data_IF_451743005521
#
_entry.id   IF_451743005521
#
_cell.length_a   1.000
_cell.length_b   1.000
_cell.length_c   1.000
_cell.angle_alpha   90.00
_cell.angle_beta   90.00
_cell.angle_gamma   90.00
#
_symmetry.space_group_name_H-M   'P 1'
#
loop_
_entity.id
_entity.type
_entity.pdbx_description
1 polymer ?
#
# COMPACT_ATOMS: atom_id res chain seq x y z
N UNK A 1 -35.40 -23.40 -12.17
CA UNK A 1 -35.38 -22.41 -11.31
C UNK A 1 -34.03 -22.07 -11.09
N UNK A 2 -33.72 -20.68 -11.48
CA UNK A 2 -31.98 -20.08 -11.87
C UNK A 2 -31.54 -19.71 -10.42
N UNK A 3 -30.38 -20.41 -10.61
CA UNK A 3 -29.34 -20.57 -9.29
C UNK A 3 -28.93 -18.72 -9.87
N UNK A 4 -28.91 -17.95 -8.58
CA UNK A 4 -27.99 -16.74 -8.58
C UNK A 4 -26.79 -17.37 -8.30
N UNK A 5 -25.50 -16.22 -9.47
CA UNK A 5 -24.22 -16.02 -9.38
C UNK A 5 -24.50 -14.88 -8.85
N UNK A 6 -23.12 -15.54 -8.01
CA UNK A 6 -22.56 -14.79 -6.62
C UNK A 6 -21.41 -13.78 -7.67
N UNK A 7 -21.33 -12.30 -7.49
CA UNK A 7 -20.43 -11.71 -7.83
C UNK A 7 -19.59 -11.08 -6.79
N UNK A 8 -18.46 -11.25 -7.32
CA UNK A 8 -17.68 -10.66 -6.49
C UNK A 8 -17.25 -9.21 -6.27
N UNK A 9 -17.86 -8.67 -5.25
CA UNK A 9 -17.53 -6.97 -5.07
C UNK A 9 -16.54 -6.75 -4.93
N UNK A 10 -15.88 -6.19 -5.89
CA UNK A 10 -14.38 -5.12 -6.29
C UNK A 10 -14.89 -3.36 -6.08
N UNK A 11 -14.86 -2.60 -5.39
CA UNK A 11 -15.25 -1.65 -5.26
C UNK A 11 -14.18 -0.91 -7.13
N UNK A 12 -15.67 -0.68 -7.79
CA UNK A 12 -15.13 -0.45 -9.41
C UNK A 12 -14.72 0.85 -9.28
N UNK A 13 -13.42 0.74 -9.92
CA UNK A 13 -13.27 1.75 -11.39
C UNK A 13 -14.02 1.49 -12.46
N UNK A 14 -15.21 1.75 -13.26
CA UNK A 14 -15.09 1.36 -14.74
C UNK A 14 -14.46 1.29 -15.59
N UNK A 15 -13.56 0.49 -16.23
CA UNK A 15 -12.82 0.59 -17.15
C UNK A 15 -11.44 -0.89 -17.38
N UNK A 16 -11.31 -1.29 -18.92
CA UNK A 16 -10.97 -2.51 -18.68
C UNK A 16 -9.55 -2.54 -18.57
N UNK A 17 -8.58 -1.85 -17.40
CA UNK A 17 -7.47 -1.71 -16.26
C UNK A 17 -7.55 -2.81 -16.17
N UNK A 18 -6.14 -3.54 -15.85
CA UNK A 18 -5.83 -4.80 -15.39
C UNK A 18 -5.30 -4.35 -13.74
N UNK A 19 -5.30 -5.33 -12.39
CA UNK A 19 -5.25 -4.85 -11.78
C UNK A 19 -4.01 -5.54 -11.57
N UNK A 20 -2.94 -4.62 -10.71
CA UNK A 20 -1.50 -4.95 -10.59
C UNK A 20 -1.18 -5.46 -9.07
N UNK A 21 -0.75 -6.62 -8.53
CA UNK A 21 -0.54 -6.50 -7.01
C UNK A 21 0.53 -6.74 -7.03
N UNK A 22 2.06 -5.96 -5.77
CA UNK A 22 3.19 -5.63 -5.69
C UNK A 22 3.67 -7.01 -4.76
N UNK A 23 3.81 -7.51 -4.93
CA UNK A 23 4.81 -8.46 -3.75
C UNK A 23 6.27 -8.78 -3.13
N UNK A 24 6.28 -8.25 -2.18
CA UNK A 24 7.39 -7.04 -1.82
C UNK A 24 7.84 -7.83 -0.04
N UNK A 25 8.71 -7.58 -0.24
CA UNK A 25 9.79 -8.61 0.98
C UNK A 25 11.29 -8.55 1.41
N UNK A 26 11.39 -8.42 2.90
CA UNK A 26 13.08 -9.08 2.66
C UNK A 26 13.53 -9.58 2.26
N UNK A 27 14.79 -10.48 2.14
CA UNK A 27 15.45 -11.79 1.87
C UNK A 27 14.78 -12.91 2.73
N UNK A 28 14.38 -13.94 1.77
CA UNK A 28 14.12 -15.30 2.59
C UNK A 28 12.85 -15.00 3.65
N UNK A 29 12.13 -14.00 3.17
CA UNK A 29 10.36 -13.33 3.56
C UNK A 29 9.61 -15.11 2.94
N UNK A 30 10.19 -15.63 2.22
CA UNK A 30 8.97 -17.24 1.56
C UNK A 30 7.99 -16.09 0.52
N UNK A 31 8.48 -15.17 0.12
CA UNK A 31 7.49 -14.75 -1.28
C UNK A 31 7.38 -15.60 -2.34
N UNK A 32 8.64 -16.20 -2.78
CA UNK A 32 8.81 -16.82 -3.55
C UNK A 32 7.87 -18.17 -3.49
N UNK A 33 8.02 -18.66 -2.49
CA UNK A 33 6.95 -19.89 -1.98
C UNK A 33 5.69 -19.69 -1.93
N UNK A 34 5.47 -18.72 -1.56
CA UNK A 34 3.87 -17.95 -1.20
C UNK A 34 3.24 -17.81 -2.69
N UNK A 35 4.32 -17.26 -3.48
CA UNK A 35 3.64 -17.33 -5.15
C UNK A 35 3.64 -18.22 -5.76
N UNK A 36 4.88 -19.38 -5.72
CA UNK A 36 4.56 -20.44 -6.13
C UNK A 36 3.45 -21.34 -5.20
N UNK A 37 3.15 -21.37 -4.25
CA UNK A 37 1.80 -21.67 -3.81
C UNK A 37 0.74 -21.46 -4.70
N UNK A 38 0.40 -19.92 -4.84
CA UNK A 38 -1.03 -19.25 -5.29
C UNK A 38 -0.54 -19.85 -7.07
N UNK A 39 0.65 -20.21 -8.04
CA UNK A 39 1.09 -20.64 -8.63
C UNK A 39 -0.53 -21.98 -8.88
N UNK A 40 -0.04 -22.99 -7.64
CA UNK A 40 -0.86 -24.18 -7.98
C UNK A 40 -2.34 -24.32 -7.55
N UNK A 41 -2.53 -23.18 -7.45
CA UNK A 41 -4.04 -22.63 -6.85
C UNK A 41 -4.90 -22.45 -8.11
N UNK A 42 -6.12 -23.10 -8.33
CA UNK A 42 -7.60 -22.61 -9.36
C UNK A 42 -8.02 -21.20 -9.40
N UNK A 43 -7.82 -20.64 -8.12
CA UNK A 43 -8.07 -19.38 -8.09
C UNK A 43 -7.08 -18.21 -8.55
N UNK A 44 -6.31 -18.98 -8.74
CA UNK A 44 -4.87 -18.05 -9.98
C UNK A 44 -5.12 -18.21 -11.02
N UNK A 45 -5.70 -19.37 -11.77
CA UNK A 45 -5.11 -19.49 -13.04
C UNK A 45 -5.33 -18.40 -13.82
N UNK A 46 -5.81 -17.49 -13.63
CA UNK A 46 -6.23 -15.92 -14.89
C UNK A 46 -5.26 -14.90 -14.07
N UNK A 47 -3.35 -15.32 -13.51
CA UNK A 47 -3.12 -14.30 -13.28
C UNK A 47 -1.68 -14.56 -14.00
N UNK A 48 -1.02 -13.54 -14.43
CA UNK A 48 0.21 -13.04 -15.17
C UNK A 48 1.21 -12.71 -13.82
N UNK A 49 2.29 -13.33 -13.79
CA UNK A 49 3.64 -12.79 -12.96
C UNK A 49 4.42 -12.43 -13.51
N UNK A 50 5.25 -11.59 -12.78
CA UNK A 50 6.77 -10.87 -13.29
C UNK A 50 7.30 -10.90 -11.91
N UNK A 51 8.77 -11.38 -12.30
CA UNK A 51 9.41 -11.60 -11.06
C UNK A 51 10.60 -10.41 -11.88
N UNK A 52 10.92 -9.46 -10.81
CA UNK A 52 11.32 -8.57 -11.13
C UNK A 52 12.76 -8.22 -10.37
N UNK A 53 14.06 -8.57 -11.30
CA UNK A 53 15.17 -8.65 -10.68
C UNK A 53 15.75 -7.45 -10.51
N UNK A 54 15.23 -6.29 -9.57
CA UNK A 54 16.13 -5.13 -9.18
C UNK A 54 17.46 -5.14 -9.27
N UNK A 55 18.43 -5.06 -9.59
CA UNK A 55 20.48 -4.74 -9.39
C UNK A 55 20.94 -5.27 -10.60
N UNK A 56 21.70 -4.44 -11.67
CA UNK A 56 22.80 -4.37 -12.57
C UNK A 56 22.92 -5.89 -13.26
N UNK A 57 22.35 -6.24 -13.35
CA UNK A 57 21.81 -7.86 -14.33
C UNK A 57 20.77 -7.97 -13.68
N UNK A 58 19.21 -7.59 -14.64
CA UNK A 58 17.94 -7.77 -13.96
C UNK A 58 18.05 -9.18 -15.24
N UNK A 59 17.57 -10.56 -14.73
CA UNK A 59 16.74 -11.50 -15.72
C UNK A 59 15.44 -11.57 -15.22
N UNK A 60 14.80 -10.42 -15.75
CA UNK A 60 13.08 -11.03 -15.75
C UNK A 60 12.50 -11.85 -16.07
N UNK A 61 11.47 -12.64 -15.18
CA UNK A 61 11.43 -13.72 -15.31
C UNK A 61 10.31 -13.85 -15.34
N UNK A 62 9.09 -14.22 -16.56
CA UNK A 62 7.79 -14.27 -16.18
C UNK A 62 7.29 -15.70 -16.11
N UNK A 63 6.19 -15.78 -15.14
CA UNK A 63 5.91 -17.20 -14.91
C UNK A 63 3.95 -17.11 -15.22
N UNK A 64 4.31 -18.21 -16.16
CA UNK A 64 2.59 -18.29 -16.09
C UNK A 64 2.28 -19.23 -15.86
N UNK A 65 0.92 -19.63 -15.23
CA UNK A 65 0.48 -20.86 -15.07
C UNK A 65 -1.01 -21.55 -15.95
N UNK A 66 -0.40 -21.98 -16.96
CA UNK A 66 -1.65 -22.90 -17.59
C UNK A 66 -0.69 -24.21 -16.83
N UNK A 67 -1.85 -24.90 -16.72
CA UNK A 67 -1.73 -26.66 -15.95
C UNK A 67 -0.33 -27.10 -16.26
N UNK A 68 0.42 -27.48 -15.63
CA UNK A 68 1.39 -28.56 -15.97
C UNK A 68 2.60 -28.43 -17.32
N UNK A 69 4.01 -27.67 -16.75
CA UNK A 69 4.72 -28.02 -17.24
C UNK A 69 5.78 -26.84 -18.14
N UNK A 70 5.06 -25.43 -18.35
CA UNK A 70 5.72 -24.68 -18.86
C UNK A 70 5.60 -23.25 -18.06
N UNK A 71 6.41 -22.96 -16.79
CA UNK A 71 7.18 -21.83 -17.23
C UNK A 71 8.02 -21.25 -17.92
N UNK A 72 7.33 -20.69 -18.80
CA UNK A 72 7.57 -20.06 -20.43
C UNK A 72 8.66 -19.14 -19.86
N UNK A 73 10.20 -19.54 -19.82
CA UNK A 73 11.57 -18.78 -19.39
C UNK A 73 11.15 -17.73 -21.08
N UNK A 74 11.41 -16.59 -20.98
CA UNK A 74 11.77 -15.68 -21.80
C UNK A 74 12.91 -15.09 -21.37
N UNK A 75 14.07 -15.53 -22.81
CA UNK A 75 15.62 -15.02 -22.31
C UNK A 75 15.25 -13.99 -23.47
N UNK A 76 16.05 -12.97 -23.05
CA UNK A 76 16.29 -11.71 -24.49
C UNK A 76 17.76 -11.18 -23.11
N UNK A 77 18.71 -11.77 -23.91
CA UNK A 77 19.49 -10.92 -22.95
C UNK A 77 20.11 -9.66 -23.80
N UNK A 78 20.84 -8.39 -23.17
CA UNK A 78 22.50 -8.16 -23.13
C UNK A 78 22.04 -6.74 -23.25
N UNK A 79 22.16 -6.40 -21.43
CA UNK A 79 23.27 -5.35 -21.26
C UNK A 79 23.51 -4.57 -22.22
N UNK A 80 23.00 -2.66 -22.04
CA UNK A 80 23.52 -1.41 -21.77
C UNK A 80 22.00 -0.54 -22.67
N UNK A 81 21.66 0.03 -22.08
CA UNK A 81 20.77 1.41 -22.09
C UNK A 81 19.87 1.64 -20.79
N UNK A 82 18.80 1.07 -20.44
CA UNK A 82 17.73 0.70 -19.61
C UNK A 82 17.48 1.25 -18.37
N UNK A 83 17.61 1.73 -17.48
CA UNK A 83 17.33 2.59 -16.11
C UNK A 83 16.07 3.10 -15.68
N UNK A 84 15.78 3.26 -16.41
CA UNK A 84 14.26 4.00 -16.17
C UNK A 84 12.58 3.05 -16.65
N UNK A 85 12.81 2.17 -17.43
CA UNK A 85 11.82 1.54 -18.83
C UNK A 85 11.66 0.61 -18.35
N UNK A 86 11.95 -0.79 -17.58
CA UNK A 86 11.85 -1.94 -17.73
C UNK A 86 10.78 -2.24 -17.33
N UNK A 87 9.82 -1.99 -16.44
CA UNK A 87 9.00 -2.68 -15.84
C UNK A 87 8.12 -2.42 -16.79
N UNK A 88 7.53 -0.97 -17.16
CA UNK A 88 6.43 -0.51 -18.05
C UNK A 88 6.76 -0.74 -19.36
N UNK A 89 7.93 -1.16 -19.62
CA UNK A 89 8.07 -1.76 -21.05
C UNK A 89 7.62 -3.04 -21.06
N UNK A 90 7.70 -4.19 -20.27
CA UNK A 90 7.22 -5.39 -19.85
C UNK A 90 5.95 -5.33 -19.71
N UNK A 91 5.20 -4.27 -19.05
CA UNK A 91 3.79 -4.56 -18.94
C UNK A 91 3.39 -3.69 -20.46
N UNK A 92 3.86 -3.12 -20.75
CA UNK A 92 3.76 -3.09 -22.13
C UNK A 92 3.76 -3.69 -22.93
N UNK A 93 4.51 -4.67 -22.98
CA UNK A 93 4.72 -6.17 -24.27
C UNK A 93 3.59 -7.23 -23.41
N UNK A 94 3.30 -6.96 -22.45
CA UNK A 94 2.13 -8.12 -21.89
C UNK A 94 0.78 -7.60 -22.26
N UNK A 95 0.54 -6.32 -22.21
CA UNK A 95 -0.64 -5.68 -23.00
C UNK A 95 -0.82 -6.35 -24.57
N UNK A 96 -0.07 -5.72 -24.94
CA UNK A 96 0.16 -5.93 -26.61
C UNK A 96 0.35 -7.49 -26.54
N UNK A 97 0.94 -8.17 -25.92
CA UNK A 97 -0.02 -9.73 -26.42
C UNK A 97 -0.49 -10.41 -26.01
N UNK A 98 -1.51 -9.87 -24.86
CA UNK A 98 -2.40 -10.67 -24.30
C UNK A 98 -3.97 -9.71 -25.56
N UNK A 99 -3.68 -8.88 -25.86
CA UNK A 99 -4.40 -8.07 -27.26
C UNK A 99 -4.25 -8.66 -28.62
N UNK A 100 -3.41 -9.36 -28.76
CA UNK A 100 -3.30 -9.93 -29.98
C UNK A 100 -3.59 -11.10 -30.24
N UNK A 101 -3.56 -11.59 -28.44
CA UNK A 101 -3.91 -13.31 -28.61
C UNK A 101 -2.79 -13.94 -28.43
N UNK A 102 -1.74 -13.15 -28.71
CA UNK A 102 -0.69 -14.82 -28.51
C UNK A 102 -0.02 -15.26 -26.76
N UNK A 103 -0.87 -14.60 -26.08
CA UNK A 103 -1.19 -14.72 -24.70
C UNK A 103 -1.97 -15.53 -24.55
N UNK A 104 -2.16 -15.91 -22.91
CA UNK A 104 -3.91 -16.36 -22.89
C UNK A 104 -4.42 -15.21 -22.07
N UNK A 105 -5.52 -15.02 -21.96
CA UNK A 105 -6.49 -14.03 -21.52
C UNK A 105 -5.59 -13.97 -19.89
N UNK A 106 -5.82 -13.12 -19.41
CA UNK A 106 -5.38 -12.78 -17.67
C UNK A 106 -6.37 -11.68 -17.09
N UNK A 107 -6.97 -11.62 -16.12
CA UNK A 107 -7.47 -10.56 -15.47
C UNK A 107 -6.70 -10.07 -14.44
N UNK A 108 -5.22 -10.50 -14.23
CA UNK A 108 -4.70 -9.81 -13.13
C UNK A 108 -3.07 -9.87 -13.60
N UNK A 109 -2.44 -9.40 -12.67
CA UNK A 109 -0.73 -9.25 -13.17
C UNK A 109 -0.48 -9.22 -11.34
N UNK A 110 1.17 -9.95 -11.12
CA UNK A 110 1.41 -9.71 -9.89
C UNK A 110 3.08 -9.42 -10.35
N UNK A 111 3.70 -8.63 -9.01
CA UNK A 111 5.15 -8.22 -9.68
C UNK A 111 5.98 -9.17 -8.25
N UNK A 112 6.42 -9.90 -8.41
CA UNK A 112 7.26 -10.22 -7.00
C UNK A 112 8.52 -9.45 -7.21
N UNK A 113 8.91 -8.51 -6.36
CA UNK A 113 10.45 -7.89 -6.31
C UNK A 113 11.54 -8.66 -5.87
N UNK A 114 12.42 -8.37 -5.54
CA UNK A 114 13.93 -9.03 -5.46
C UNK A 114 13.34 -8.28 -3.44
N UNK A 115 14.18 -9.17 -2.54
CA UNK A 115 14.18 -9.47 -1.38
C UNK A 115 15.04 -7.76 -0.91
N UNK A 116 15.99 -7.34 -1.92
CA UNK A 116 16.25 -6.22 -1.27
C UNK A 116 15.80 -4.89 -2.06
N UNK A 117 14.91 -5.04 -3.01
CA UNK A 117 14.14 -3.90 -3.74
C UNK A 117 13.24 -2.99 -2.60
N UNK A 118 13.45 -1.89 -3.13
CA UNK A 118 12.55 -0.68 -2.22
C UNK A 118 11.44 -0.86 -3.35
N UNK A 119 9.64 -0.85 -2.76
CA UNK A 119 9.05 -0.70 -3.70
C UNK A 119 8.43 0.46 -4.39
N UNK A 120 8.98 1.34 -3.70
CA UNK A 120 8.73 2.65 -3.93
C UNK A 120 8.89 3.11 -5.49
N UNK A 121 9.68 2.79 -6.43
CA UNK A 121 10.05 3.35 -7.43
C UNK A 121 8.96 2.47 -8.24
N UNK A 122 8.73 1.47 -8.17
CA UNK A 122 7.70 0.23 -8.84
C UNK A 122 6.39 0.98 -8.81
N UNK A 123 5.71 1.53 -7.12
CA UNK A 123 4.44 1.77 -7.13
C UNK A 123 4.38 3.25 -8.00
N UNK A 124 5.62 4.10 -8.47
CA UNK A 124 6.08 5.20 -9.09
C UNK A 124 5.45 4.70 -10.52
N UNK A 125 6.06 3.51 -10.79
CA UNK A 125 5.68 3.37 -12.53
C UNK A 125 4.21 3.26 -12.69
N UNK A 126 3.25 3.29 -12.07
CA UNK A 126 2.04 3.02 -11.84
C UNK A 126 1.28 4.78 -12.15
N UNK A 127 1.56 5.57 -11.32
CA UNK A 127 1.60 7.03 -10.94
C UNK A 127 2.11 7.56 -12.53
N UNK A 128 3.58 7.74 -12.62
CA UNK A 128 3.98 8.57 -13.73
C UNK A 128 4.08 8.12 -15.37
N UNK A 129 4.39 6.27 -15.13
CA UNK A 129 4.38 6.05 -16.91
C UNK A 129 3.16 6.00 -17.04
N UNK A 130 3.30 6.88 -18.41
CA UNK A 130 1.91 6.46 -19.39
C UNK A 130 1.61 5.13 -19.92
N UNK A 131 2.83 4.40 -20.57
CA UNK A 131 2.35 3.47 -20.82
C UNK A 131 1.87 2.21 -19.94
N UNK A 132 2.19 2.51 -18.56
CA UNK A 132 1.53 1.65 -17.68
C UNK A 132 0.20 1.73 -17.18
N UNK A 133 -0.21 3.22 -17.16
CA UNK A 133 -1.39 3.88 -16.72
C UNK A 133 -2.61 3.39 -18.01
N UNK A 134 -1.83 2.72 -19.07
CA UNK A 134 -2.92 2.59 -20.24
C UNK A 134 -3.92 1.44 -19.84
N UNK A 135 -3.24 0.55 -19.76
CA UNK A 135 -3.86 -0.79 -19.45
C UNK A 135 -3.96 -1.79 -18.28
N UNK A 136 -3.03 -0.57 -17.29
CA UNK A 136 -2.73 -1.43 -15.86
C UNK A 136 -3.05 -0.13 -14.97
N UNK A 137 -3.16 -0.58 -13.41
CA UNK A 137 -3.15 0.05 -12.40
C UNK A 137 -2.96 -1.31 -11.12
N UNK A 138 -2.46 -0.22 -10.32
CA UNK A 138 -1.80 -0.89 -9.15
C UNK A 138 -2.72 -1.13 -7.60
N UNK A 139 -3.40 -1.84 -7.70
CA UNK A 139 -4.30 -2.51 -7.19
C UNK A 139 -4.09 -1.95 -5.75
N UNK A 140 -3.17 -3.08 -5.16
CA UNK A 140 -2.02 -3.39 -3.69
C UNK A 140 -0.87 -3.85 -3.51
N UNK A 141 0.20 -3.43 -2.73
CA UNK A 141 1.34 -3.43 -2.05
C UNK A 141 1.19 -5.03 -1.42
N UNK A 142 1.61 -6.09 -1.14
CA UNK A 142 1.43 -7.03 -0.21
C UNK A 142 2.91 -7.37 0.45
N UNK A 143 3.27 -7.18 1.48
CA UNK A 143 4.81 -7.57 2.05
C UNK A 143 4.50 -8.65 3.06
N UNK A 144 5.55 -9.36 2.50
CA UNK A 144 5.45 -10.86 3.56
C UNK A 144 6.78 -10.78 4.42
N UNK A 145 6.44 -10.64 5.28
CA UNK A 145 7.52 -10.91 6.67
C UNK A 145 8.13 -11.96 7.28
N UNK A 146 8.85 -12.35 7.82
CA UNK A 146 9.33 -13.41 8.10
C UNK A 146 9.37 -13.82 9.82
N UNK A 147 8.44 -14.54 10.11
CA UNK A 147 7.99 -14.56 11.98
C UNK A 147 9.11 -14.37 12.92
N UNK A 148 10.58 -15.33 12.41
CA UNK A 148 12.27 -15.45 12.64
C UNK A 148 12.78 -14.38 12.96
N UNK A 149 13.08 -13.55 11.51
CA UNK A 149 13.87 -12.63 10.78
C UNK A 149 13.54 -11.55 11.12
N UNK A 150 12.31 -11.22 10.84
CA UNK A 150 11.34 -9.81 10.73
C UNK A 150 11.89 -9.08 11.73
N UNK A 151 11.25 -8.86 12.87
CA UNK A 151 12.09 -7.94 13.92
C UNK A 151 13.42 -7.33 13.74
N UNK A 152 13.93 -8.54 13.63
CA UNK A 152 15.65 -7.70 13.04
C UNK A 152 15.85 -7.04 11.90
N UNK A 153 15.08 -7.36 11.19
CA UNK A 153 14.81 -6.79 9.79
C UNK A 153 14.41 -5.36 9.94
N UNK A 154 13.83 -5.04 11.02
CA UNK A 154 12.45 -3.88 10.45
C UNK A 154 13.61 -2.95 11.21
N UNK A 155 15.05 -3.34 12.41
CA UNK A 155 15.57 -2.83 13.38
C UNK A 155 16.96 -2.00 12.30
N UNK A 156 17.08 -2.95 11.43
CA UNK A 156 18.92 -2.84 10.97
C UNK A 156 18.22 -2.41 8.94
N UNK A 157 17.39 -2.86 8.85
CA UNK A 157 16.94 -2.62 7.35
C UNK A 157 16.06 -1.32 6.69
N UNK A 158 16.82 -0.63 5.90
CA UNK A 158 15.43 0.34 5.57
C UNK A 158 14.66 -0.01 4.91
N UNK A 159 14.95 -0.71 3.72
CA UNK A 159 14.38 -1.16 2.91
C UNK A 159 13.40 -2.30 3.60
N UNK A 160 13.63 -3.04 4.69
CA UNK A 160 12.37 -4.03 5.24
C UNK A 160 11.26 -3.13 6.06
N UNK A 161 11.82 -1.78 6.67
CA UNK A 161 10.68 -0.62 7.10
C UNK A 161 10.31 0.00 5.51
N UNK A 162 10.80 0.55 4.37
CA UNK A 162 10.02 0.59 3.20
C UNK A 162 9.08 -0.37 2.96
N UNK A 163 9.34 -1.71 2.88
CA UNK A 163 8.72 -2.84 2.52
C UNK A 163 7.30 -2.64 3.29
N UNK A 164 7.66 -2.38 4.99
CA UNK A 164 6.26 -2.65 5.69
C UNK A 164 5.70 -1.21 5.62
N UNK A 165 5.89 0.15 5.42
CA UNK A 165 5.02 1.24 5.30
C UNK A 165 4.54 1.55 3.92
N UNK A 166 5.02 0.73 3.09
CA UNK A 166 4.23 1.23 1.94
C UNK A 166 3.17 -0.50 1.31
N UNK A 167 2.66 -1.02 2.25
CA UNK A 167 1.90 -2.47 2.44
C UNK A 167 0.73 -1.82 2.87
N UNK A 168 -0.66 -2.54 1.82
CA UNK A 168 -1.99 -2.53 1.93
C UNK A 168 -2.28 -3.60 2.71
N UNK A 169 -1.26 -5.11 2.68
CA UNK A 169 -1.73 -6.11 3.18
C UNK A 169 0.16 -6.86 3.79
N UNK A 170 0.11 -7.14 4.82
CA UNK A 170 1.16 -7.45 5.82
C UNK A 170 1.16 -9.28 5.78
N UNK A 171 1.96 -10.02 5.21
CA UNK A 171 1.81 -11.75 5.72
C UNK A 171 2.97 -11.85 6.47
N UNK A 172 2.43 -12.05 7.46
CA UNK A 172 3.85 -12.92 8.86
C UNK A 172 3.83 -14.57 8.17
N UNK A 173 4.53 -14.64 7.31
CA UNK A 173 4.95 -16.47 6.99
C UNK A 173 5.51 -16.65 8.04
N UNK A 174 5.89 -18.05 8.08
CA UNK A 174 6.64 -19.14 8.67
C UNK A 174 6.39 -18.97 10.63
N UNK A 175 5.27 -18.56 10.32
CA UNK A 175 4.34 -18.45 11.95
C UNK A 175 4.91 -19.83 12.67
N UNK A 176 5.13 -21.22 12.10
CA UNK A 176 4.96 -22.26 12.34
C UNK A 176 6.78 -22.62 13.02
N UNK A 177 7.65 -21.81 12.62
CA UNK A 177 8.98 -21.52 12.99
C UNK A 177 9.63 -20.35 13.93
N UNK A 178 8.49 -19.49 15.02
CA UNK A 178 8.18 -19.14 15.97
C UNK A 178 7.21 -19.20 16.74
N UNK A 179 7.40 -18.94 18.60
CA UNK A 179 6.30 -18.81 18.88
C UNK A 179 5.77 -17.89 19.52
N UNK A 180 3.93 -18.34 20.00
CA UNK A 180 3.25 -17.21 19.94
C UNK A 180 3.43 -15.57 20.28
N UNK A 181 4.17 -15.62 21.55
CA UNK A 181 4.89 -14.04 22.18
C UNK A 181 6.17 -13.73 21.12
N UNK A 182 6.80 -14.42 19.62
CA UNK A 182 7.63 -13.70 18.79
C UNK A 182 6.95 -12.89 17.76
N UNK A 183 5.30 -13.88 17.48
CA UNK A 183 4.73 -13.57 16.44
C UNK A 183 3.69 -12.40 16.81
N UNK A 184 3.27 -12.32 18.37
CA UNK A 184 2.46 -11.44 18.61
C UNK A 184 3.71 -10.01 18.98
N UNK A 185 4.72 -9.90 19.41
CA UNK A 185 6.00 -8.71 19.40
C UNK A 185 6.30 -8.26 18.07
N UNK A 186 6.19 -9.21 17.21
CA UNK A 186 6.50 -8.78 15.60
C UNK A 186 5.14 -7.93 15.01
N UNK A 187 3.79 -8.92 15.40
CA UNK A 187 2.85 -8.13 14.56
C UNK A 187 2.55 -6.31 15.62
N UNK A 188 2.56 -6.36 16.95
CA UNK A 188 2.55 -5.57 17.23
C UNK A 188 3.59 -4.02 16.71
N UNK A 189 4.71 -4.48 16.23
CA UNK A 189 5.39 -3.76 15.83
C UNK A 189 5.28 -3.59 14.23
N UNK A 190 4.19 -4.12 13.73
CA UNK A 190 4.05 -4.03 12.26
C UNK A 190 3.44 -2.96 12.50
N UNK A 191 2.46 -3.11 13.38
CA UNK A 191 1.24 -1.93 13.43
C UNK A 191 1.91 -0.68 13.74
N UNK A 192 2.59 -0.57 14.52
CA UNK A 192 3.20 0.83 14.69
C UNK A 192 3.77 1.33 13.19
N UNK A 193 4.60 0.58 12.61
CA UNK A 193 5.02 1.20 11.15
C UNK A 193 3.95 1.45 10.57
N UNK A 194 2.68 0.34 10.27
CA UNK A 194 1.72 0.42 9.28
C UNK A 194 0.85 0.47 10.21
N UNK A 195 -0.48 0.94 10.74
CA UNK A 195 -1.40 0.71 11.27
C UNK A 195 -2.59 0.46 10.61
N UNK A 196 -2.84 0.44 9.26
CA UNK A 196 -3.63 0.56 8.37
C UNK A 196 -3.79 -0.85 7.36
N UNK A 197 -2.35 -1.23 7.35
CA UNK A 197 -2.26 -2.63 6.30
C UNK A 197 -3.32 -3.58 7.00
N UNK A 198 -3.43 -4.35 6.55
CA UNK A 198 -4.35 -5.79 6.38
C UNK A 198 -3.25 -6.94 7.20
N UNK A 199 -3.26 -7.22 8.64
CA UNK A 199 -1.95 -8.24 8.65
C UNK A 199 -2.07 -9.60 8.67
N UNK A 200 -2.33 -10.48 8.02
CA UNK A 200 -2.23 -11.88 8.23
C UNK A 200 -1.18 -12.58 8.79
N UNK A 201 -1.67 -13.99 8.81
CA UNK A 201 -0.69 -14.75 9.55
C UNK A 201 -0.58 -16.14 8.58
N UNK A 202 0.88 -16.71 8.04
CA UNK A 202 0.74 -17.82 7.39
C UNK A 202 1.49 -18.72 7.76
N UNK A 203 1.59 -20.06 8.10
CA UNK A 203 2.38 -21.10 8.35
C UNK A 203 2.35 -22.21 7.24
N UNK A 204 3.85 -22.50 6.86
CA UNK A 204 4.15 -23.03 5.54
C UNK A 204 3.49 -22.60 4.26
N UNK A 205 2.86 -21.35 3.69
CA UNK A 205 3.01 -20.77 2.97
C UNK A 205 1.09 -20.90 2.64
N UNK A 206 0.55 -21.37 3.50
CA UNK A 206 -1.40 -21.90 3.48
C UNK A 206 -2.00 -20.88 3.21
N UNK A 207 -1.70 -19.82 3.03
CA UNK A 207 -2.84 -18.45 2.76
C UNK A 207 -3.44 -18.62 1.30
N UNK A 208 -4.28 -18.88 0.77
CA UNK A 208 -5.22 -18.47 -0.80
C UNK A 208 -4.94 -17.32 -0.95
N UNK A 209 -5.21 -17.50 -2.58
CA UNK A 209 -5.10 -16.05 -2.97
C UNK A 209 -5.52 -14.96 -2.68
N UNK A 210 -7.24 -15.64 -2.33
CA UNK A 210 -8.41 -14.96 -2.19
C UNK A 210 -8.26 -13.99 -0.71
N UNK A 211 -7.47 -14.27 0.04
CA UNK A 211 -7.18 -14.74 1.15
C UNK A 211 -6.29 -12.54 1.91
N UNK A 212 -5.67 -12.42 0.22
CA UNK A 212 -4.73 -11.29 0.38
C UNK A 212 -5.30 -10.42 -0.88
N UNK A 213 -5.93 -11.13 -1.95
CA UNK A 213 -6.25 -10.02 -3.05
C UNK A 213 -8.00 -9.53 -2.83
N UNK A 214 -8.64 -10.44 -2.57
CA UNK A 214 -10.16 -9.88 -1.88
C UNK A 214 -10.50 -9.57 -0.65
N UNK A 215 -9.38 -9.30 0.19
CA UNK A 215 -9.57 -9.02 1.59
C UNK A 215 -9.62 -6.75 1.37
N UNK A 216 -10.94 -6.94 1.68
CA UNK A 216 -11.50 -5.03 2.00
C UNK A 216 -10.58 -4.73 2.69
N UNK A 217 -9.98 -3.10 2.35
CA UNK A 217 -9.14 -2.55 3.30
C UNK A 217 -10.40 -2.02 4.55
N UNK A 218 -8.84 -2.37 6.01
CA UNK A 218 -9.31 -1.73 7.32
C UNK A 218 -10.34 -0.18 7.42
N UNK A 219 -11.18 -0.70 7.88
CA UNK A 219 -12.12 0.78 8.10
C UNK A 219 -11.12 1.78 8.62
N UNK A 220 -11.03 2.79 8.09
CA UNK A 220 -9.84 4.01 9.02
C UNK A 220 -10.68 4.25 9.74
N UNK A 221 -11.06 3.60 11.12
CA UNK A 221 -11.49 4.10 12.47
C UNK A 221 -10.67 4.95 13.55
N UNK A 222 -10.76 6.12 13.82
CA UNK A 222 -10.29 6.51 14.83
C UNK A 222 -9.87 6.39 16.28
N UNK A 223 -8.91 6.40 16.59
CA UNK A 223 -8.46 5.87 17.79
C UNK A 223 -9.29 6.12 19.15
N UNK A 224 -9.80 4.79 18.97
CA UNK A 224 -11.24 4.65 19.97
C UNK A 224 -11.44 2.86 20.14
N UNK A 225 -10.45 2.07 20.63
CA UNK A 225 -10.98 0.58 20.28
C UNK A 225 -9.78 -0.13 20.34
N UNK A 226 -8.90 -0.43 20.90
CA UNK A 226 -7.94 -1.30 20.57
C UNK A 226 -9.23 -2.84 21.15
N UNK A 227 -10.17 -3.21 20.52
CA UNK A 227 -10.58 -4.32 20.92
C UNK A 227 -9.46 -5.61 20.22
N UNK A 228 -8.35 -6.03 21.03
CA UNK A 228 -7.50 -7.44 20.50
C UNK A 228 -8.31 -7.82 21.54
N UNK A 229 -9.24 -8.61 20.79
CA UNK A 229 -9.74 -10.25 21.34
C UNK A 229 -8.47 -11.26 21.90
N UNK A 230 -8.25 -10.64 23.08
CA UNK A 230 -7.35 -11.28 24.14
C UNK A 230 -7.86 -12.19 24.93
N UNK A 231 -7.85 -13.28 24.40
CA UNK A 231 -8.33 -14.66 25.57
C UNK A 231 -7.71 -14.32 26.89
N UNK A 232 -8.87 -14.48 28.02
CA UNK A 232 -8.45 -14.21 29.28
C UNK A 232 -7.68 -15.44 30.05
N UNK A 233 -6.47 -14.21 30.18
CA UNK A 233 -5.71 -14.93 31.30
C UNK A 233 -5.35 -14.03 32.33
N UNK A 234 -6.00 -14.19 33.72
CA UNK A 234 -5.49 -13.64 34.91
C UNK A 234 -4.52 -13.45 35.19
N UNK A 235 -3.36 -12.18 35.82
CA UNK A 235 -2.44 -12.46 36.18
C UNK A 235 -2.48 -10.80 36.86
N UNK A 236 -2.52 -10.07 38.07
CA UNK A 236 -2.33 -9.32 39.43
C UNK A 236 -1.62 -8.07 38.86
N UNK A 237 -1.99 -7.44 39.61
CA UNK A 237 -1.94 -5.77 39.36
C UNK A 237 -0.56 -5.58 39.74
N UNK A 238 0.22 -4.29 39.17
CA UNK A 238 2.12 -3.92 39.42
C UNK A 238 1.93 -2.47 38.97
N UNK A 239 1.23 -1.44 39.59
CA UNK A 239 2.19 0.04 39.27
C UNK A 239 2.28 0.28 37.62
N UNK A 240 2.45 1.38 37.56
CA UNK A 240 2.79 2.59 36.90
C UNK A 240 3.28 2.59 35.78
N UNK A 241 3.03 2.58 34.42
CA UNK A 241 3.48 2.99 33.34
C UNK A 241 2.80 4.36 32.78
N UNK A 242 3.07 5.48 33.03
CA UNK A 242 3.37 6.59 32.25
C UNK A 242 4.03 6.08 30.80
N UNK A 243 3.21 6.67 29.71
CA UNK A 243 2.93 6.50 28.71
C UNK A 243 3.49 7.35 28.29
N UNK A 244 5.14 7.67 28.75
CA UNK A 244 6.08 8.76 27.67
C UNK A 244 6.41 8.39 26.36
N UNK A 245 5.83 8.87 25.36
CA UNK A 245 6.58 9.10 24.15
C UNK A 245 7.55 9.06 24.10
N UNK A 246 7.92 7.45 23.51
CA UNK A 246 9.39 7.18 22.63
C UNK A 246 9.67 7.43 21.47
N UNK A 247 9.87 8.68 21.36
CA UNK A 247 9.94 9.17 19.96
C UNK A 247 11.45 9.53 20.02
N UNK A 248 12.54 8.82 19.78
CA UNK A 248 13.63 8.68 19.06
C UNK A 248 14.61 7.36 18.85
N UNK A 249 13.94 6.36 18.33
CA UNK A 249 14.78 5.94 17.14
C UNK A 249 14.48 6.08 15.64
N UNK A 250 15.52 6.71 15.19
CA UNK A 250 15.42 6.98 13.40
C UNK A 250 14.83 5.70 12.45
N UNK A 251 13.68 5.74 12.79
CA UNK A 251 12.56 4.52 12.01
C UNK A 251 11.70 5.35 11.55
N UNK A 252 10.92 4.77 10.90
CA UNK A 252 9.65 4.83 9.90
C UNK A 252 8.30 4.69 11.40
N UNK A 253 7.58 5.52 11.26
CA UNK A 253 6.57 5.67 11.93
C UNK A 253 5.43 6.44 11.20
N UNK A 254 3.94 6.08 11.94
CA UNK A 254 3.41 6.78 11.43
C UNK A 254 2.12 7.82 12.13
N UNK A 255 1.45 8.72 11.81
CA UNK A 255 0.52 9.35 12.18
C UNK A 255 -0.69 9.75 12.06
N UNK A 256 -1.78 9.78 13.07
CA UNK A 256 -3.29 9.91 12.23
C UNK A 256 -3.40 11.34 12.50
N UNK A 257 -3.83 11.78 11.49
CA UNK A 257 -4.96 13.34 11.41
C UNK A 257 -6.05 12.78 11.12
N UNK A 258 -6.90 13.77 12.04
CA UNK A 258 -8.70 13.40 12.20
C UNK A 258 -9.20 14.68 12.35
N UNK A 259 -10.45 15.17 11.60
CA UNK A 259 -11.14 16.31 11.42
C UNK A 259 -12.31 16.15 11.20
N UNK A 260 -13.32 16.24 12.30
CA UNK A 260 -14.68 15.88 12.32
C UNK A 260 -15.05 17.05 11.79
N UNK A 261 -14.60 18.20 10.92
CA UNK A 261 -15.70 18.78 10.21
C UNK A 261 -15.32 18.89 8.54
N UNK A 262 -16.19 18.71 7.64
CA UNK A 262 -15.84 18.98 6.25
C UNK A 262 -14.67 19.60 5.27
N UNK A 263 -13.70 19.32 4.73
CA UNK A 263 -12.80 20.21 3.94
C UNK A 263 -12.88 20.46 2.84
N UNK A 264 -12.49 21.64 2.49
CA UNK A 264 -12.99 22.14 1.33
C UNK A 264 -11.84 21.29 0.02
N UNK A 265 -12.16 20.81 -0.99
CA UNK A 265 -11.45 20.20 -1.76
C UNK A 265 -10.11 20.93 -2.29
N UNK A 266 -10.13 21.99 -2.55
CA UNK A 266 -9.10 22.80 -3.03
C UNK A 266 -8.05 23.39 -2.19
N UNK A 267 -8.40 23.56 -0.86
CA UNK A 267 -7.72 23.58 0.62
C UNK A 267 -6.98 22.36 0.41
N UNK A 268 -7.63 21.22 0.59
CA UNK A 268 -6.78 19.88 0.71
C UNK A 268 -5.87 19.32 -0.29
N UNK A 269 -5.90 19.76 -1.18
CA UNK A 269 -5.65 19.19 -2.30
C UNK A 269 -4.22 20.29 -2.56
N UNK A 270 -4.25 21.51 -2.42
CA UNK A 270 -3.21 22.20 -2.33
C UNK A 270 -1.91 21.81 -0.86
N UNK A 271 -2.83 21.24 -0.02
CA UNK A 271 -1.77 20.76 1.17
C UNK A 271 -1.52 19.74 1.11
N UNK A 272 -1.87 18.70 0.28
CA UNK A 272 -1.27 17.59 -0.26
C UNK A 272 -0.10 17.18 -0.59
N UNK A 273 -0.36 18.41 -1.99
CA UNK A 273 0.84 18.38 -3.26
C UNK A 273 1.87 19.35 -2.33
N UNK A 274 1.46 20.40 -1.72
CA UNK A 274 2.48 20.97 -0.92
C UNK A 274 3.83 19.88 0.25
N UNK A 275 2.52 18.94 1.14
CA UNK A 275 2.93 18.19 1.85
C UNK A 275 4.64 17.15 0.96
N UNK A 276 3.53 17.13 -0.15
CA UNK A 276 4.32 15.61 -1.14
C UNK A 276 5.54 16.26 -1.85
N UNK A 277 5.45 17.58 -2.14
CA UNK A 277 6.85 18.18 -2.45
C UNK A 277 7.80 18.61 -1.43
N UNK A 278 7.97 19.35 -0.67
CA UNK A 278 8.44 19.59 0.56
C UNK A 278 8.92 18.33 1.36
N UNK A 279 8.19 17.21 1.91
CA UNK A 279 8.14 16.14 3.35
C UNK A 279 8.18 15.07 2.14
N UNK A 280 8.34 15.16 0.78
CA UNK A 280 8.38 13.40 0.46
C UNK A 280 9.25 12.71 0.10
N UNK A 281 10.65 13.13 1.03
CA UNK A 281 11.69 12.48 1.37
C UNK A 281 11.12 11.83 2.50
N UNK A 282 10.53 12.33 3.30
CA UNK A 282 10.10 11.73 4.45
C UNK A 282 8.78 10.82 4.76
N UNK A 283 8.11 11.49 4.25
CA UNK A 283 6.34 10.62 3.65
C UNK A 283 6.87 9.67 2.77
N UNK A 284 6.56 8.26 3.25
CA UNK A 284 6.93 6.90 2.44
C UNK A 284 5.47 7.01 2.26
N UNK A 285 4.03 7.44 2.96
CA UNK A 285 2.91 6.76 2.62
C UNK A 285 2.25 7.83 3.07
N UNK A 286 0.97 8.16 2.66
CA UNK A 286 0.21 8.83 3.15
C UNK A 286 -1.51 8.11 2.62
N UNK A 287 -2.44 7.76 3.11
CA UNK A 287 -3.88 7.12 2.80
C UNK A 287 -4.82 7.28 3.66
N UNK A 288 -5.82 8.12 3.34
CA UNK A 288 -6.96 8.72 3.73
C UNK A 288 -8.57 8.32 3.14
N UNK A 289 -9.46 8.86 4.27
CA UNK A 289 -10.54 9.36 3.63
C UNK A 289 -10.91 10.49 4.32
N UNK A 290 -11.67 11.43 2.57
CA UNK A 290 -11.67 12.79 3.67
C UNK A 290 -13.08 12.91 3.66
N UNK A 291 -13.75 13.94 4.56
CA UNK A 291 -15.20 14.31 4.24
C UNK A 291 -14.53 15.32 3.64
N UNK A 292 -15.32 15.50 2.43
CA UNK A 292 -15.41 17.12 1.26
C UNK A 292 -16.53 17.82 1.26
N UNK A 293 -16.57 19.34 1.38
CA UNK A 293 -17.80 19.70 0.97
C UNK A 293 -18.19 19.55 0.05
N UNK A 294 -19.46 19.34 -0.07
CA UNK A 294 -20.43 18.89 -0.96
C UNK A 294 -20.36 17.98 -1.79
N UNK A 295 -19.48 17.00 -1.41
CA UNK A 295 -19.90 15.26 -1.56
C UNK A 295 -20.08 14.63 -0.34
N UNK A 296 -21.16 13.56 -0.55
CA UNK A 296 -21.90 13.01 0.44
C UNK A 296 -21.02 11.55 0.55
N UNK A 297 -20.06 11.60 -0.20
CA UNK A 297 -19.05 9.77 -0.27
C UNK A 297 -17.84 9.79 0.16
N UNK A 298 -17.18 9.39 0.92
CA UNK A 298 -15.75 9.12 1.25
C UNK A 298 -14.89 9.68 -0.05
N UNK A 299 -13.89 11.00 0.25
CA UNK A 299 -12.78 11.36 -0.73
C UNK A 299 -11.89 10.57 -0.74
N UNK A 300 -11.19 9.45 -1.34
CA UNK A 300 -9.73 8.73 -0.96
C UNK A 300 -8.98 9.28 -1.14
N UNK A 301 -8.12 9.24 -0.39
CA UNK A 301 -6.66 9.79 -0.36
C UNK A 301 -5.40 8.93 -0.44
N UNK A 302 -4.53 9.17 -1.37
CA UNK A 302 -3.58 8.37 -1.48
C UNK A 302 -2.02 9.09 -2.20
N UNK A 303 -1.03 9.16 -1.19
CA UNK A 303 0.35 9.59 -1.57
C UNK A 303 1.12 8.62 -1.28
N UNK A 304 2.41 8.65 -2.29
CA UNK A 304 3.60 7.78 -2.10
C UNK A 304 4.78 9.10 -2.03
N UNK A 305 5.31 9.24 -1.36
CA UNK A 305 6.44 10.43 -1.77
C UNK A 305 6.12 11.47 -1.84
N UNK A 306 6.95 11.74 -3.06
CA UNK A 306 6.53 13.42 -3.87
C UNK A 306 5.66 12.96 -4.58
N UNK A 307 4.30 12.04 -4.60
CA UNK A 307 3.75 11.64 -5.50
C UNK A 307 1.99 11.58 -4.74
N UNK A 308 0.78 12.38 -5.13
CA UNK A 308 -0.38 12.46 -4.79
C UNK A 308 -1.00 11.48 -5.87
N UNK A 309 -1.85 10.54 -5.70
CA UNK A 309 -3.00 9.83 -6.72
C UNK A 309 -3.57 10.75 -6.95
N UNK A 310 -4.85 10.38 -8.09
CA UNK A 310 -5.94 10.99 -8.31
C UNK A 310 -7.07 10.44 -6.98
N UNK A 311 -7.34 11.17 -6.68
CA UNK A 311 -8.60 10.87 -5.49
C UNK A 311 -9.11 10.22 -6.44
N UNK A 312 -9.77 8.81 -5.56
CA UNK A 312 -11.06 8.04 -5.57
C UNK A 312 -12.55 8.86 -4.36
N UNK A 313 -13.49 8.07 -4.94
CA UNK A 313 -14.54 8.03 -4.37
C UNK A 313 -14.99 7.14 -3.78
N UNK A 314 -15.10 6.36 -2.66
CA UNK A 314 -16.07 5.05 -1.77
C UNK A 314 -17.71 5.02 -2.58
N UNK A 315 -18.17 4.12 -2.50
CA UNK A 315 -19.62 4.03 -2.56
C UNK A 315 -20.51 4.50 -1.36
N UNK A 316 -20.07 4.69 -0.02
CA UNK A 316 -20.35 4.82 0.92
C UNK A 316 -19.22 4.69 2.24
N UNK A 317 -19.60 5.57 3.09
CA UNK A 317 -18.94 5.34 4.14
C UNK A 317 -18.73 4.35 4.83
N UNK A 318 -17.61 4.05 5.71
CA UNK A 318 -17.60 2.53 6.88
C UNK A 318 -18.48 2.73 7.06
N UNK A 319 -19.40 1.20 7.29
CA UNK A 319 -20.70 1.05 8.65
C UNK A 319 -19.85 1.41 10.12
N UNK A 320 -20.93 1.87 10.67
CA UNK A 320 -20.49 2.71 12.46
C UNK A 320 -19.25 3.85 12.19
N UNK A 321 -19.40 4.37 11.12
CA UNK A 321 -18.46 5.89 11.23
C UNK A 321 -19.76 6.74 10.96
N UNK A 322 -19.33 8.34 11.81
CA UNK A 322 -19.33 9.62 11.43
C UNK A 322 -18.45 10.04 10.35
N UNK A 323 -19.16 10.91 9.17
CA UNK A 323 -18.37 11.22 8.35
C UNK A 323 -17.38 12.03 9.03
N UNK A 324 -15.73 11.89 8.61
CA UNK A 324 -14.78 12.90 9.07
C UNK A 324 -13.53 12.60 8.25
N UNK A 325 -12.60 13.83 8.07
CA UNK A 325 -11.41 13.40 7.60
C UNK A 325 -10.59 12.66 8.28
N UNK A 326 -9.94 11.48 7.90
CA UNK A 326 -8.84 10.38 8.41
C UNK A 326 -7.83 10.24 7.51
N UNK A 327 -6.75 10.98 7.81
CA UNK A 327 -5.75 10.67 7.18
C UNK A 327 -4.78 9.71 8.21
N UNK A 328 -3.57 8.97 7.39
CA UNK A 328 -2.78 8.47 8.31
C UNK A 328 -1.59 8.80 6.93
N UNK A 329 -1.09 9.33 8.02
CA UNK A 329 0.77 9.51 7.47
C UNK A 329 1.90 8.50 7.92
N UNK A 330 2.91 8.04 7.03
CA UNK A 330 2.92 7.24 7.39
C UNK A 330 5.42 7.26 6.95
N UNK A 331 5.93 7.20 8.00
CA UNK A 331 7.46 7.94 7.44
C UNK A 331 8.19 8.46 8.18
N UNK A 332 9.20 9.22 7.88
CA UNK A 332 10.48 9.45 8.84
C UNK A 332 10.17 11.10 9.61
N UNK A 333 10.53 11.54 10.68
CA UNK A 333 10.89 12.60 11.24
C UNK A 333 8.68 13.60 11.21
N UNK A 334 7.65 12.70 11.30
CA UNK A 334 6.42 13.23 10.94
C UNK A 334 6.22 13.31 12.57
N UNK A 335 5.57 15.25 12.88
CA UNK A 335 5.06 15.46 13.53
C UNK A 335 3.27 16.21 13.08
N UNK A 336 2.58 15.25 14.15
CA UNK A 336 1.40 15.49 14.40
C UNK A 336 1.09 16.92 14.42
N UNK A 337 1.72 17.38 15.33
CA UNK A 337 1.15 18.86 15.39
C UNK A 337 1.03 19.39 14.20
N UNK A 338 2.43 19.86 13.80
CA UNK A 338 2.96 20.51 12.02
C UNK A 338 1.90 19.97 11.55
N UNK A 339 1.58 18.58 11.36
CA UNK A 339 1.43 18.47 10.15
C UNK A 339 -0.70 18.69 10.42
N UNK A 340 -1.20 18.33 11.56
CA UNK A 340 -2.63 19.44 11.41
C UNK A 340 -2.74 20.59 11.64
N UNK A 341 -1.50 21.59 12.34
CA UNK A 341 -1.51 22.76 12.14
C UNK A 341 -1.16 23.02 10.85
N UNK A 342 -0.77 22.64 9.79
CA UNK A 342 -0.35 22.91 8.76
C UNK A 342 -1.84 22.56 7.66
N UNK A 343 -2.39 21.12 7.99
CA UNK A 343 -3.64 21.18 7.33
C UNK A 343 -5.02 22.59 7.78
N UNK A 344 -4.71 22.75 8.51
CA UNK A 344 -5.58 23.93 9.05
C UNK A 344 -5.22 25.26 8.67
N UNK A 345 -3.89 25.34 8.71
CA UNK A 345 -3.36 26.97 7.59
C UNK A 345 -4.08 26.84 6.51
N UNK A 346 -4.39 26.16 5.47
CA UNK A 346 -4.63 25.28 4.27
C UNK A 346 -6.44 25.91 3.94
N UNK A 347 -6.53 25.32 5.14
CA UNK A 347 -8.44 25.59 5.57
C UNK A 347 -8.75 27.07 5.62
N UNK A 348 -7.68 27.97 6.00
CA UNK A 348 -8.20 29.05 6.08
C UNK A 348 -8.31 29.90 5.05
N UNK A 349 -9.70 30.32 4.37
CA UNK A 349 -9.66 31.60 3.45
C UNK A 349 -8.92 32.45 3.67
N UNK A 350 -7.92 32.52 2.44
CA UNK A 350 -6.87 33.53 2.58
C UNK A 350 -7.05 35.11 2.92
N UNK A 351 -6.84 35.13 4.14
CA UNK A 351 -6.46 36.73 4.22
C UNK A 351 -5.71 37.60 4.03
N UNK A 352 -5.63 37.56 2.26
CA UNK A 352 -5.00 38.53 1.41
C UNK A 352 -6.14 38.59 0.59
N UNK A 353 -6.89 39.71 1.44
CA UNK A 353 -7.31 40.76 0.73
C UNK A 353 -6.75 41.54 -0.22
N UNK A 354 -6.41 41.72 -1.82
CA UNK A 354 -5.58 42.58 -2.24
C UNK A 354 -6.22 44.21 -1.72
N UNK A 355 -5.42 44.52 -0.74
CA UNK A 355 -5.68 45.93 -0.93
C UNK A 355 -5.26 46.69 -1.52
N UNK A 356 -6.64 47.16 -1.65
CA UNK A 356 -6.45 48.42 -2.77
C UNK A 356 -5.44 49.16 -3.35
N UNK A 357 -5.32 48.82 -4.67
CA UNK A 357 -4.50 50.79 -4.90
C UNK A 357 -5.49 51.59 -4.86
N UNK A 358 -5.51 52.04 -3.77
CA UNK A 358 -6.04 53.36 -3.57
C UNK A 358 -5.32 54.23 -5.01
N UNK A 359 -6.22 54.48 -5.82
CA UNK A 359 -5.82 55.54 -6.94
C UNK A 359 -5.90 56.62 -6.01
N UNK A 360 -4.97 57.81 -5.68
CA UNK A 360 -4.64 58.88 -5.90
C UNK A 360 -4.60 59.82 -7.15
N UNK A 361 -6.14 60.41 -7.36
CA UNK A 361 -6.48 61.33 -8.42
C UNK A 361 -6.59 62.64 -7.42
N UNK A 362 -6.23 63.90 -7.26
CA UNK A 362 -6.16 64.72 -7.51
C UNK A 362 -5.20 65.88 -7.64
#
# INVERSE_FOLDING_TARGET
MAAEAHEPGGSGRAGGLIPVAVVTGFLGSGKTTLINRWLRSPAFSDTVVIVNEFGDVGLDHLLFETAYDTAVLLENGCLCCTLRGDLADTLEDLARRRASGELPPFSRCVVETTGLADPVPIVRTFLTDERARRDWYLDRVVTVVDAVSGAGNLERQTVARHQAALADVMVISKVDLADGPRVAALAARLATVNPIALLLRSSGADLAPNDVFDAKPRPMRGHGGQEAHAHHADHDHGEGHDHEDGAAHAGVGSVTIERAIPVEWTSLARWLVSLAAFRGNDLLRLKGLAWVVGEDRPVVIQAVQHMVHPPGLLDEWPPDTVPATRLVAIGYHLDKVMLETSLDAFARPDAVGLQGAGRPGE
#
